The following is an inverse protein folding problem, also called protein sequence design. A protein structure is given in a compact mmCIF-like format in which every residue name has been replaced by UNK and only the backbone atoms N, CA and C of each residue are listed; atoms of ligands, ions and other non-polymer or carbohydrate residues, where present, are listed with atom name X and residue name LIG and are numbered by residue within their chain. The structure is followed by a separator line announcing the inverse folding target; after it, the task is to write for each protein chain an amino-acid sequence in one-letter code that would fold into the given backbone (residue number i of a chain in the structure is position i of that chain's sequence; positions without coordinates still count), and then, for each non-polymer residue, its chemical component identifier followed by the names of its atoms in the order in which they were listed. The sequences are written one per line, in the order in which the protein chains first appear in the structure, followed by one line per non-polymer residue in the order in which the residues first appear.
data_IF_008765043323
#
_entry.id   IF_008765043323
#
_cell.length_a   1.000
_cell.length_b   1.000
_cell.length_c   1.000
_cell.angle_alpha   90.00
_cell.angle_beta   90.00
_cell.angle_gamma   90.00
#
_symmetry.space_group_name_H-M   'P 1'
#
loop_
_entity.id
_entity.type
_entity.pdbx_description
1 polymer ?
#
# COMPACT_ATOMS: atom_id res chain seq x y z
N UNK A 1 -50.06 -35.66 0.34
CA UNK A 1 -50.78 -36.82 1.56
C UNK A 1 -49.28 -37.10 2.27
N UNK A 2 -49.52 -37.69 3.12
CA UNK A 2 -48.65 -37.98 4.19
C UNK A 2 -47.65 -37.19 5.50
N UNK A 3 -48.18 -36.82 6.56
CA UNK A 3 -47.43 -36.52 7.20
C UNK A 3 -47.03 -37.53 8.12
N UNK A 4 -45.55 -37.42 9.07
CA UNK A 4 -45.81 -37.68 10.29
C UNK A 4 -45.08 -36.46 11.13
N UNK A 5 -45.65 -36.30 12.29
CA UNK A 5 -45.23 -35.18 13.41
C UNK A 5 -44.98 -36.22 14.45
N UNK A 6 -43.84 -34.84 15.05
CA UNK A 6 -43.17 -35.83 16.28
C UNK A 6 -43.07 -34.31 17.21
N UNK A 7 -43.47 -34.12 18.10
CA UNK A 7 -43.79 -33.11 19.22
C UNK A 7 -42.81 -32.68 20.22
N UNK A 8 -42.24 -31.23 20.44
CA UNK A 8 -41.67 -30.60 21.48
C UNK A 8 -41.24 -31.21 22.84
N UNK A 9 -40.41 -30.45 23.46
CA UNK A 9 -39.77 -29.23 24.21
C UNK A 9 -38.77 -28.74 24.72
N UNK A 10 -38.33 -27.62 24.74
CA UNK A 10 -37.98 -27.07 25.79
C UNK A 10 -36.23 -27.01 25.75
N UNK A 11 -35.42 -25.70 24.96
CA UNK A 11 -34.00 -25.52 25.82
C UNK A 11 -33.18 -24.37 24.90
N UNK A 12 -33.61 -23.41 25.43
CA UNK A 12 -32.81 -21.92 25.29
C UNK A 12 -31.47 -22.13 24.32
N UNK A 13 -31.76 -20.74 23.24
CA UNK A 13 -30.43 -20.21 22.53
C UNK A 13 -29.05 -20.18 22.74
N UNK A 14 -28.59 -21.00 22.62
CA UNK A 14 -26.89 -20.22 22.18
C UNK A 14 -26.33 -20.41 21.30
N UNK A 15 -26.45 -19.36 20.22
CA UNK A 15 -25.29 -19.17 19.23
C UNK A 15 -24.69 -20.13 17.89
N UNK A 16 -24.28 -19.70 16.46
CA UNK A 16 -23.40 -18.69 16.21
C UNK A 16 -24.10 -18.45 14.61
N UNK A 17 -24.84 -16.89 14.10
CA UNK A 17 -24.60 -17.05 12.81
C UNK A 17 -23.24 -16.75 12.22
N UNK A 18 -22.38 -17.50 11.67
CA UNK A 18 -21.11 -17.48 10.77
C UNK A 18 -21.31 -17.35 9.26
N UNK A 19 -22.16 -15.77 9.14
CA UNK A 19 -21.95 -15.60 7.90
C UNK A 19 -20.67 -15.62 7.18
N UNK A 20 -20.28 -16.10 6.31
CA UNK A 20 -18.88 -16.44 5.61
C UNK A 20 -19.43 -16.29 4.09
N UNK A 21 -20.01 -15.41 3.53
CA UNK A 21 -19.49 -14.82 2.04
C UNK A 21 -18.39 -14.62 1.21
N UNK A 22 -17.86 -15.80 1.47
CA UNK A 22 -16.14 -15.76 0.14
C UNK A 22 -16.55 -15.95 -1.09
N UNK A 23 -16.68 -15.05 -2.11
CA UNK A 23 -17.00 -14.84 -3.55
C UNK A 23 -15.52 -15.39 -4.11
N UNK A 24 -15.84 -16.70 -4.39
CA UNK A 24 -15.32 -17.56 -4.70
C UNK A 24 -15.31 -17.93 -6.91
N UNK A 25 -15.04 -17.37 -7.45
CA UNK A 25 -14.88 -16.73 -8.98
C UNK A 25 -14.32 -18.18 -9.46
N UNK A 26 -14.53 -19.20 -9.43
CA UNK A 26 -14.41 -19.86 -10.61
C UNK A 26 -13.28 -20.30 -11.23
N UNK A 27 -12.84 -21.81 -10.58
CA UNK A 27 -11.75 -22.40 -12.01
C UNK A 27 -12.52 -24.05 -12.16
N UNK A 28 -13.86 -24.03 -12.80
CA UNK A 28 -14.25 -25.08 -12.72
C UNK A 28 -13.51 -25.76 -13.74
N UNK A 29 -12.59 -27.16 -13.57
CA UNK A 29 -12.16 -28.30 -15.04
C UNK A 29 -12.15 -29.10 -13.78
N UNK A 30 -12.64 -30.42 -13.58
CA UNK A 30 -12.65 -31.64 -13.43
C UNK A 30 -11.99 -32.75 -12.27
N UNK A 31 -12.66 -32.41 -11.26
CA UNK A 31 -12.50 -33.59 -10.14
C UNK A 31 -11.43 -34.80 -9.80
N UNK A 32 -10.33 -34.71 -10.09
CA UNK A 32 -9.27 -35.71 -9.09
C UNK A 32 -9.28 -36.13 -7.69
N UNK A 33 -9.81 -36.91 -7.28
CA UNK A 33 -10.25 -37.06 -6.03
C UNK A 33 -9.21 -37.02 -4.79
N UNK A 34 -7.86 -36.79 -5.36
CA UNK A 34 -6.92 -36.63 -4.14
C UNK A 34 -6.23 -35.37 -4.72
N UNK A 35 -6.09 -34.51 -5.35
CA UNK A 35 -5.70 -33.30 -5.95
C UNK A 35 -5.77 -32.64 -4.76
N UNK A 36 -4.83 -32.15 -3.66
CA UNK A 36 -4.32 -31.03 -3.06
C UNK A 36 -4.36 -29.43 -3.94
N UNK A 37 -5.20 -28.67 -3.72
CA UNK A 37 -5.36 -27.87 -4.78
C UNK A 37 -3.66 -26.55 -4.86
N UNK A 38 -3.32 -26.34 -5.49
CA UNK A 38 -2.29 -26.14 -5.65
C UNK A 38 -2.02 -25.04 -5.53
N UNK A 39 -1.45 -24.83 -4.16
CA UNK A 39 -0.87 -23.32 -3.18
C UNK A 39 0.05 -22.53 -3.67
N UNK A 40 -0.08 -21.69 -3.36
CA UNK A 40 1.19 -20.13 -3.74
C UNK A 40 2.82 -21.20 -2.72
N UNK A 41 2.41 -22.02 -1.49
CA UNK A 41 3.56 -22.58 -0.91
C UNK A 41 4.12 -23.97 -1.92
N UNK A 42 3.06 -24.43 -2.75
CA UNK A 42 3.50 -25.40 -3.84
C UNK A 42 4.25 -24.89 -4.95
N UNK A 43 3.67 -24.06 -5.79
CA UNK A 43 4.28 -23.51 -6.66
C UNK A 43 5.95 -22.91 -6.24
N UNK A 44 5.54 -22.34 -5.29
CA UNK A 44 7.29 -21.84 -5.25
C UNK A 44 8.20 -23.11 -4.59
N UNK A 45 8.02 -23.82 -4.30
CA UNK A 45 8.32 -24.90 -4.34
C UNK A 45 9.09 -25.60 -5.39
N UNK A 46 8.25 -25.35 -6.50
CA UNK A 46 8.50 -26.09 -8.17
C UNK A 46 9.48 -25.14 -8.67
N UNK A 47 9.18 -23.68 -8.13
CA UNK A 47 9.97 -22.67 -8.84
C UNK A 47 11.55 -22.82 -8.45
N UNK A 48 11.81 -23.14 -6.85
CA UNK A 48 12.95 -23.20 -6.12
C UNK A 48 13.69 -24.45 -6.35
N UNK A 49 13.02 -25.55 -7.55
CA UNK A 49 13.75 -26.64 -7.41
C UNK A 49 14.86 -26.97 -8.60
N UNK A 50 16.01 -27.12 -8.05
CA UNK A 50 16.70 -26.73 -9.81
C UNK A 50 16.77 -28.00 -10.40
N UNK A 51 15.88 -29.65 -10.10
CA UNK A 51 15.82 -30.45 -10.79
C UNK A 51 15.23 -30.12 -12.68
N UNK A 52 14.96 -28.76 -12.54
CA UNK A 52 14.37 -28.68 -13.88
C UNK A 52 15.37 -27.82 -14.44
N UNK A 53 16.82 -27.43 -13.73
CA UNK A 53 17.95 -27.03 -14.35
C UNK A 53 18.54 -27.74 -14.88
N UNK A 54 18.65 -29.11 -14.94
CA UNK A 54 19.24 -30.24 -15.48
C UNK A 54 20.49 -30.51 -13.39
N UNK A 55 20.08 -30.28 -12.88
CA UNK A 55 20.40 -30.22 -11.20
C UNK A 55 20.10 -31.64 -10.51
N UNK A 56 20.98 -31.94 -9.95
CA UNK A 56 20.84 -32.71 -8.54
C UNK A 56 21.26 -32.19 -7.72
N UNK A 57 20.02 -32.17 -6.60
CA UNK A 57 20.40 -31.34 -5.87
C UNK A 57 20.69 -32.57 -4.31
N UNK A 58 22.19 -32.62 -3.65
CA UNK A 58 22.27 -33.28 -2.81
C UNK A 58 22.64 -32.59 -1.10
N UNK A 59 22.37 -32.65 -0.09
CA UNK A 59 22.54 -31.78 0.74
C UNK A 59 23.25 -30.56 1.00
N UNK A 60 22.38 -29.96 0.28
CA UNK A 60 22.63 -28.06 -0.63
C UNK A 60 23.90 -27.98 -1.54
N UNK A 61 24.47 -29.09 -1.81
CA UNK A 61 25.08 -28.85 -2.87
C UNK A 61 24.67 -29.47 -4.36
N UNK A 62 24.47 -28.87 -5.52
CA UNK A 62 24.35 -29.15 -6.84
C UNK A 62 25.04 -29.41 -7.76
N UNK A 63 24.75 -30.50 -8.01
CA UNK A 63 25.49 -31.33 -8.99
C UNK A 63 25.24 -31.73 -10.32
N UNK A 64 26.08 -31.76 -11.58
CA UNK A 64 25.10 -31.80 -12.54
C UNK A 64 24.68 -33.89 -13.22
N UNK A 65 23.09 -33.30 -13.07
CA UNK A 65 22.07 -34.00 -13.38
C UNK A 65 22.75 -35.16 -14.63
N UNK A 66 21.47 -36.60 -14.75
CA UNK A 66 21.77 -37.00 -16.30
C UNK A 66 20.39 -36.44 -16.65
N UNK A 67 19.56 -35.75 -16.97
CA UNK A 67 18.79 -35.25 -17.33
C UNK A 67 18.78 -33.90 -17.78
N UNK A 68 18.56 -33.69 -19.32
CA UNK A 68 18.06 -32.32 -19.77
C UNK A 68 17.89 -31.52 -19.08
N UNK A 69 18.07 -30.36 -19.27
CA UNK A 69 17.51 -28.77 -18.79
C UNK A 69 16.27 -28.48 -19.34
N UNK A 70 15.19 -28.33 -18.35
CA UNK A 70 13.54 -28.66 -19.20
C UNK A 70 13.88 -26.68 -19.22
N UNK A 71 14.45 -25.86 -18.30
CA UNK A 71 14.05 -24.36 -17.90
C UNK A 71 16.24 -24.03 -18.71
N UNK A 72 15.75 -23.10 -19.05
CA UNK A 72 17.53 -22.22 -19.33
C UNK A 72 17.80 -21.49 -18.26
N UNK A 73 19.20 -21.13 -18.12
CA UNK A 73 19.91 -20.70 -17.01
C UNK A 73 19.19 -19.22 -16.90
N UNK A 74 18.88 -18.38 -18.16
CA UNK A 74 18.67 -17.04 -18.54
C UNK A 74 17.31 -17.13 -17.11
N UNK A 75 16.40 -17.40 -17.98
CA UNK A 75 14.72 -17.69 -17.84
C UNK A 75 15.03 -17.74 -16.07
N UNK A 76 15.96 -18.53 -15.54
CA UNK A 76 15.51 -19.22 -14.19
C UNK A 76 16.33 -17.90 -13.30
N UNK A 77 17.28 -17.37 -13.72
CA UNK A 77 17.73 -16.46 -13.25
C UNK A 77 16.51 -15.14 -12.86
N UNK A 78 15.97 -14.61 -14.09
CA UNK A 78 14.63 -13.76 -14.31
C UNK A 78 13.98 -14.23 -13.10
N UNK A 79 13.09 -15.57 -12.89
CA UNK A 79 12.31 -15.60 -12.41
C UNK A 79 12.87 -15.73 -10.72
N UNK A 80 13.86 -15.84 -10.54
CA UNK A 80 14.35 -15.45 -9.43
C UNK A 80 14.86 -14.15 -8.97
N UNK A 81 15.03 -13.19 -9.69
CA UNK A 81 15.03 -11.72 -9.69
C UNK A 81 13.89 -11.50 -9.25
N UNK A 82 12.95 -11.94 -10.26
CA UNK A 82 11.42 -11.41 -9.69
C UNK A 82 10.80 -12.07 -8.25
N UNK A 83 10.83 -13.50 -7.88
CA UNK A 83 10.65 -14.16 -6.87
C UNK A 83 11.70 -13.26 -5.74
N UNK A 84 13.11 -12.53 -5.83
CA UNK A 84 13.70 -12.25 -4.77
C UNK A 84 12.67 -10.37 -4.84
N UNK A 85 12.79 -9.86 -5.38
CA UNK A 85 12.22 -8.53 -5.51
C UNK A 85 10.62 -8.67 -5.43
N UNK A 86 9.87 -9.19 -5.93
CA UNK A 86 8.52 -9.47 -5.11
C UNK A 86 8.17 -9.44 -3.85
N UNK A 87 9.23 -9.94 -3.02
CA UNK A 87 9.48 -9.71 -1.65
C UNK A 87 9.36 -8.59 -0.78
N UNK A 88 9.59 -7.78 -1.69
CA UNK A 88 9.60 -6.17 -1.34
C UNK A 88 8.17 -5.61 -1.21
N UNK A 89 7.76 -6.28 -2.61
CA UNK A 89 6.37 -5.92 -3.24
C UNK A 89 4.63 -6.42 -2.44
N UNK A 90 5.14 -6.18 -0.85
CA UNK A 90 3.81 -7.26 -0.37
C UNK A 90 2.65 -6.51 -0.86
N UNK A 91 1.81 -6.69 -1.84
CA UNK A 91 0.76 -7.10 -2.59
C UNK A 91 -0.73 -6.74 -1.19
N UNK A 92 -0.77 -7.20 -0.13
CA UNK A 92 -1.17 -6.72 1.19
C UNK A 92 -1.54 -5.22 1.01
N UNK A 93 -0.60 -4.22 0.71
CA UNK A 93 -1.04 -2.45 0.88
C UNK A 93 -1.78 -2.31 -0.48
N UNK A 94 -1.78 -3.30 -1.47
CA UNK A 94 -2.97 -2.21 -2.60
C UNK A 94 -4.38 -2.92 -2.88
N UNK A 95 -4.22 -4.36 -1.60
CA UNK A 95 -5.84 -5.28 -1.33
C UNK A 95 -6.22 -4.39 -0.16
N UNK A 96 -5.69 -3.34 0.35
CA UNK A 96 -6.44 -2.69 1.56
C UNK A 96 -7.38 -1.74 1.37
N UNK A 97 -8.98 -1.73 1.13
CA UNK A 97 -9.57 -0.88 1.07
C UNK A 97 -9.26 0.62 1.11
N UNK A 98 -8.54 0.95 2.22
CA UNK A 98 -8.13 1.75 3.16
C UNK A 98 -6.86 1.89 2.79
N UNK A 99 -5.89 2.14 2.09
CA UNK A 99 -4.67 1.99 2.70
C UNK A 99 -3.89 3.46 3.54
N UNK A 100 -3.82 2.85 4.14
CA UNK A 100 -3.04 4.33 5.10
C UNK A 100 -2.00 5.32 4.30
N UNK A 101 -1.93 6.87 4.80
CA UNK A 101 -1.81 7.97 3.64
C UNK A 101 -0.28 7.91 4.01
N UNK A 102 -0.07 7.78 5.19
CA UNK A 102 1.16 8.32 5.95
C UNK A 102 2.12 6.81 6.14
N UNK A 103 1.94 5.33 5.75
CA UNK A 103 2.23 4.60 6.27
C UNK A 103 3.52 4.73 5.79
N UNK A 104 4.62 4.32 6.71
CA UNK A 104 6.06 4.38 6.47
C UNK A 104 6.55 6.27 6.46
N UNK A 105 6.04 7.15 6.52
CA UNK A 105 6.42 8.35 5.85
C UNK A 105 5.98 9.35 7.68
N UNK A 106 5.39 8.47 8.64
CA UNK A 106 5.31 9.30 9.85
C UNK A 106 6.10 8.75 11.11
N UNK A 107 7.05 9.67 11.67
CA UNK A 107 7.75 9.70 12.66
C UNK A 107 7.37 10.82 14.06
N UNK A 108 7.67 10.18 14.90
CA UNK A 108 7.83 10.86 16.37
C UNK A 108 8.96 11.93 16.35
N UNK A 109 9.42 12.94 16.99
CA UNK A 109 10.09 13.89 16.82
C UNK A 109 11.76 13.17 17.80
N UNK A 110 11.30 11.78 18.06
CA UNK A 110 12.57 10.98 18.58
C UNK A 110 12.86 10.33 17.56
N UNK A 111 12.26 10.31 16.43
CA UNK A 111 12.62 9.47 14.95
C UNK A 111 11.85 8.02 14.90
N UNK A 112 10.95 7.92 15.97
CA UNK A 112 10.71 6.96 16.16
C UNK A 112 9.14 6.24 15.02
N UNK A 113 9.07 5.62 14.09
CA UNK A 113 8.12 5.16 12.69
C UNK A 113 7.11 5.06 13.85
N UNK A 114 5.67 5.74 13.01
CA UNK A 114 4.62 5.50 13.56
C UNK A 114 3.78 4.32 12.64
N UNK A 115 3.21 3.11 12.83
CA UNK A 115 2.69 2.23 11.80
C UNK A 115 1.42 2.36 12.28
N UNK A 116 0.60 2.00 11.27
CA UNK A 116 -0.73 2.29 10.83
C UNK A 116 -1.48 1.21 11.45
N UNK A 117 -2.19 1.23 12.61
CA UNK A 117 -2.99 -0.04 13.63
C UNK A 117 -4.52 0.50 13.45
N UNK A 118 -5.08 -0.84 13.10
CA UNK A 118 -6.35 -0.74 13.12
C UNK A 118 -7.44 -1.76 14.18
N UNK A 119 -8.69 -1.16 14.68
CA UNK A 119 -9.60 -1.90 15.54
C UNK A 119 -10.90 -1.92 14.99
N UNK A 120 -11.84 -2.86 15.10
CA UNK A 120 -12.93 -2.98 14.63
C UNK A 120 -14.00 -3.40 15.84
N UNK A 121 -14.92 -2.54 15.48
CA UNK A 121 -16.22 -2.37 16.31
C UNK A 121 -17.63 -2.17 16.00
N UNK A 122 -17.67 -3.48 15.50
CA UNK A 122 -19.35 -3.88 14.65
C UNK A 122 -18.63 -3.78 13.83
N UNK A 123 -19.67 -2.91 12.76
CA UNK A 123 -19.10 -2.51 11.40
C UNK A 123 -17.80 -1.36 11.56
N UNK A 124 -17.95 -0.41 12.23
CA UNK A 124 -16.77 0.56 12.31
C UNK A 124 -15.57 0.01 12.21
N UNK A 125 -14.43 0.72 11.32
CA UNK A 125 -13.04 0.47 11.77
C UNK A 125 -12.55 1.88 12.56
N UNK A 126 -12.03 1.35 13.33
CA UNK A 126 -11.34 2.92 14.00
C UNK A 126 -9.67 2.53 13.68
N UNK A 127 -9.06 3.59 13.06
CA UNK A 127 -7.02 3.53 12.63
C UNK A 127 -6.83 4.43 13.54
N UNK A 128 -5.79 4.13 13.54
CA UNK A 128 -4.49 4.74 14.30
C UNK A 128 -3.07 4.61 14.04
N UNK A 129 -2.29 5.96 13.96
CA UNK A 129 -0.95 5.62 13.81
C UNK A 129 -0.60 5.43 15.44
N UNK A 130 0.61 4.44 15.33
CA UNK A 130 1.08 4.05 16.75
C UNK A 130 2.38 3.69 16.61
N UNK A 131 2.93 4.86 17.42
CA UNK A 131 4.46 4.65 17.59
C UNK A 131 5.19 2.70 18.04
N UNK A 132 6.19 2.49 17.30
CA UNK A 132 7.03 1.67 17.54
C UNK A 132 7.08 1.07 18.69
N UNK A 133 7.68 2.76 19.82
CA UNK A 133 7.86 2.14 21.33
C UNK A 133 6.50 1.77 21.89
N UNK A 134 5.70 2.10 21.71
CA UNK A 134 4.18 1.62 22.09
C UNK A 134 4.28 0.38 21.97
N UNK A 135 4.21 0.11 20.69
CA UNK A 135 4.26 -1.49 20.41
C UNK A 135 5.16 -2.53 20.78
N UNK A 136 6.15 -2.07 21.05
CA UNK A 136 7.39 -2.94 21.87
C UNK A 136 7.21 -2.91 23.28
N UNK A 137 6.72 -1.76 24.16
CA UNK A 137 5.95 -1.78 25.12
C UNK A 137 7.79 -1.00 25.71
N UNK A 138 8.36 -0.15 25.09
CA UNK A 138 9.46 0.27 26.18
C UNK A 138 9.34 0.85 27.20
N UNK A 139 9.91 1.30 28.07
CA UNK A 139 9.19 1.94 29.39
C UNK A 139 9.05 3.21 29.16
N UNK A 140 7.89 3.17 29.61
CA UNK A 140 7.13 4.81 29.51
C UNK A 140 8.13 6.19 29.64
N UNK A 141 9.05 6.28 31.13
CA UNK A 141 10.15 6.85 31.27
C UNK A 141 10.81 7.16 30.28
N UNK A 142 11.18 6.26 29.12
CA UNK A 142 12.20 6.95 27.56
C UNK A 142 11.10 7.43 26.72
N UNK A 143 10.03 7.26 26.76
CA UNK A 143 9.26 7.50 25.76
C UNK A 143 9.11 8.91 25.40
N UNK A 144 9.18 9.53 24.23
CA UNK A 144 8.72 11.24 24.26
C UNK A 144 7.51 10.84 22.95
N UNK A 145 7.01 12.17 23.33
CA UNK A 145 5.82 12.31 21.73
C UNK A 145 4.64 11.57 21.84
N UNK A 146 3.82 11.77 21.27
CA UNK A 146 2.68 11.16 21.14
C UNK A 146 2.67 9.63 20.68
N UNK A 147 1.85 8.68 21.54
CA UNK A 147 1.96 7.42 21.29
C UNK A 147 0.95 6.75 20.59
N UNK A 148 -0.20 7.43 20.60
CA UNK A 148 -1.15 7.02 19.39
C UNK A 148 -1.83 8.26 18.88
N UNK A 149 -1.55 8.16 17.54
CA UNK A 149 -2.82 9.33 16.91
C UNK A 149 -4.07 8.93 15.84
N UNK A 150 -5.32 9.51 16.23
CA UNK A 150 -6.24 9.08 15.64
C UNK A 150 -5.87 9.10 13.68
N UNK A 151 -6.15 8.25 12.92
CA UNK A 151 -5.64 7.85 11.41
C UNK A 151 -6.17 8.85 10.68
N UNK A 152 -7.54 9.45 10.60
CA UNK A 152 -8.46 10.41 9.75
C UNK A 152 -8.28 11.83 9.98
N UNK A 153 -8.05 11.74 11.49
CA UNK A 153 -7.60 13.52 11.61
C UNK A 153 -5.85 13.57 11.34
N UNK A 154 -5.04 12.54 11.54
CA UNK A 154 -3.62 13.55 11.05
C UNK A 154 -3.61 13.32 9.39
N UNK A 155 -4.19 12.23 8.97
CA UNK A 155 -4.17 12.35 7.51
C UNK A 155 -4.91 13.54 6.88
N UNK A 156 -5.91 13.88 7.14
CA UNK A 156 -7.17 14.94 6.88
C UNK A 156 -5.94 16.43 7.19
N UNK A 157 -5.36 16.35 8.33
CA UNK A 157 -4.36 17.22 8.88
C UNK A 157 -3.12 17.73 7.71
N UNK A 158 -2.78 16.47 7.48
CA UNK A 158 -1.68 16.56 5.98
C UNK A 158 -2.03 17.21 4.90
N UNK A 159 -3.27 16.64 4.77
CA UNK A 159 -3.74 16.70 3.30
C UNK A 159 -4.11 18.16 3.00
N UNK A 160 -4.73 18.44 4.71
CA UNK A 160 -5.11 20.37 4.75
C UNK A 160 -3.98 21.07 4.50
N UNK A 161 -2.68 20.87 5.01
CA UNK A 161 -1.27 20.77 5.23
C UNK A 161 -0.52 21.04 3.26
N UNK A 162 -0.76 19.97 2.69
CA UNK A 162 -0.43 20.01 1.07
C UNK A 162 -1.13 20.93 0.76
N UNK A 163 -2.80 21.33 0.73
CA UNK A 163 -3.49 22.03 -0.19
C UNK A 163 -3.18 23.25 0.63
N UNK A 164 -2.50 23.83 1.68
CA UNK A 164 -2.57 25.44 1.86
C UNK A 164 -1.19 25.26 1.07
N UNK A 165 0.05 24.52 0.92
CA UNK A 165 1.41 24.60 0.75
C UNK A 165 1.15 25.16 -1.35
N UNK A 166 0.15 24.46 -1.65
CA UNK A 166 0.20 24.58 -3.46
C UNK A 166 -0.46 25.63 -3.48
N UNK A 167 -1.46 26.22 -2.76
CA UNK A 167 -2.02 27.46 -3.09
C UNK A 167 -1.25 28.83 -2.44
N UNK A 168 -0.23 28.46 -1.98
CA UNK A 168 1.21 29.48 -1.21
C UNK A 168 2.34 30.13 -2.65
N UNK A 169 1.95 31.16 -3.20
CA UNK A 169 2.99 31.81 -4.79
C UNK A 169 4.18 31.66 -4.17
N UNK A 170 5.09 31.28 -3.49
CA UNK A 170 6.39 30.48 -3.13
C UNK A 170 6.65 28.86 -4.08
N UNK A 171 5.55 28.23 -3.73
CA UNK A 171 5.37 26.79 -3.80
C UNK A 171 5.37 27.19 -5.78
N UNK A 172 4.08 27.90 -6.20
CA UNK A 172 4.24 28.17 -7.55
C UNK A 172 5.78 29.10 -8.35
N UNK A 173 6.07 29.57 -7.82
CA UNK A 173 7.36 30.46 -8.38
C UNK A 173 8.46 29.58 -8.46
N UNK A 174 8.78 28.27 -7.15
CA UNK A 174 9.53 27.63 -7.48
C UNK A 174 9.19 26.35 -8.29
N UNK A 175 7.98 26.04 -8.34
CA UNK A 175 7.73 24.89 -9.55
C UNK A 175 7.84 25.40 -10.64
N UNK A 176 7.23 26.44 -11.12
CA UNK A 176 7.42 27.18 -12.10
C UNK A 176 9.16 27.12 -12.68
N UNK A 177 9.77 27.41 -12.09
CA UNK A 177 11.47 27.33 -11.65
C UNK A 177 12.20 25.72 -12.52
N UNK A 178 11.49 25.05 -11.82
CA UNK A 178 11.44 23.57 -11.98
C UNK A 178 11.11 23.25 -13.68
N UNK A 179 9.90 23.46 -13.70
CA UNK A 179 9.31 22.97 -15.44
C UNK A 179 9.62 23.87 -16.09
N UNK A 180 10.55 25.20 -15.96
CA UNK A 180 11.04 25.71 -17.43
C UNK A 180 11.90 25.19 -17.72
N UNK A 181 12.81 24.21 -18.07
CA UNK A 181 13.61 23.03 -18.59
C UNK A 181 12.73 21.88 -19.28
N UNK A 182 11.29 22.23 -18.87
CA UNK A 182 10.68 20.88 -19.55
C UNK A 182 9.37 21.38 -19.95
N UNK A 183 9.01 22.36 -19.64
CA UNK A 183 8.07 22.93 -20.68
C UNK A 183 8.26 24.82 -20.06
N UNK A 184 8.82 25.12 -20.62
CA UNK A 184 9.35 27.13 -20.80
C UNK A 184 7.93 27.68 -21.75
N UNK A 185 6.70 26.87 -22.19
CA UNK A 185 5.36 27.63 -22.39
C UNK A 185 4.38 27.63 -21.63
N UNK A 186 4.80 27.06 -20.43
CA UNK A 186 3.90 27.60 -19.09
C UNK A 186 4.29 28.29 -17.87
N UNK A 187 3.50 29.58 -17.99
CA UNK A 187 3.82 30.86 -17.28
C UNK A 187 3.70 30.92 -15.54
N UNK A 188 3.77 31.32 -14.65
CA UNK A 188 3.65 31.41 -13.33
C UNK A 188 2.24 31.13 -13.07
N UNK A 189 1.51 32.17 -13.41
CA UNK A 189 0.21 32.19 -13.83
C UNK A 189 -0.52 31.33 -13.82
N UNK A 190 -0.42 30.30 -15.20
CA UNK A 190 -1.02 28.86 -15.77
C UNK A 190 -0.95 28.05 -14.62
N UNK A 191 0.20 28.06 -14.51
CA UNK A 191 1.35 27.26 -13.00
C UNK A 191 0.22 27.11 -11.82
N UNK A 192 -0.09 28.34 -11.12
CA UNK A 192 -1.40 28.71 -9.88
C UNK A 192 -2.63 28.24 -10.54
N UNK A 193 -3.15 28.57 -11.69
CA UNK A 193 -4.50 28.13 -12.27
C UNK A 193 -4.45 27.00 -11.88
N UNK A 194 -3.46 25.71 -12.34
CA UNK A 194 -3.48 24.42 -12.27
C UNK A 194 -3.42 23.73 -10.67
N UNK A 195 -3.06 24.33 -9.96
CA UNK A 195 -2.53 23.70 -8.80
C UNK A 195 -3.91 24.16 -8.02
N UNK A 196 -4.94 25.08 -8.31
CA UNK A 196 -6.26 25.00 -7.48
C UNK A 196 -7.12 23.92 -8.25
N UNK A 197 -6.87 23.00 -9.08
CA UNK A 197 -7.99 22.26 -9.70
C UNK A 197 -7.35 20.68 -8.63
N UNK A 198 -6.32 21.12 -8.01
CA UNK A 198 -5.47 19.83 -6.91
C UNK A 198 -7.10 18.93 -6.49
N UNK A 199 -8.10 20.05 -5.92
CA UNK A 199 -9.13 19.40 -4.78
C UNK A 199 -9.75 18.57 -5.83
N UNK A 200 -9.93 18.67 -6.40
CA UNK A 200 -10.69 17.97 -8.01
C UNK A 200 -9.97 16.79 -8.08
N UNK A 201 -8.72 16.97 -8.73
CA UNK A 201 -8.25 15.75 -8.79
C UNK A 201 -8.10 14.76 -7.48
N UNK A 202 -7.76 15.35 -6.83
CA UNK A 202 -7.83 14.55 -4.89
C UNK A 202 -9.07 13.68 -4.89
N UNK A 203 -9.87 14.55 -5.52
CA UNK A 203 -11.14 13.51 -4.97
C UNK A 203 -12.02 12.79 -5.58
N UNK A 204 -11.26 12.84 -6.87
CA UNK A 204 -11.75 11.95 -7.67
C UNK A 204 -10.33 10.71 -8.06
N UNK A 205 -9.46 10.34 -7.47
CA UNK A 205 -8.50 9.62 -6.65
C UNK A 205 -8.81 8.66 -6.33
N UNK A 206 -8.82 7.41 -6.43
CA UNK A 206 -9.24 6.10 -5.71
C UNK A 206 -7.76 6.33 -4.24
N UNK A 207 -8.29 5.41 -3.32
CA UNK A 207 -7.29 5.37 -2.00
C UNK A 207 -6.21 5.28 -2.26
N UNK A 208 -5.89 4.04 -3.04
CA UNK A 208 -4.20 3.60 -3.55
C UNK A 208 -3.91 4.73 -4.34
N UNK A 209 -4.33 5.73 -5.52
CA UNK A 209 -3.56 6.77 -5.93
C UNK A 209 -3.23 7.90 -5.20
N UNK A 210 -4.53 8.47 -4.25
CA UNK A 210 -4.10 9.11 -3.45
C UNK A 210 -2.98 9.15 -2.22
N UNK A 211 -2.37 7.89 -1.69
CA UNK A 211 -1.06 7.34 -0.88
C UNK A 211 0.11 7.47 -2.13
N UNK A 212 -0.26 7.29 -3.20
CA UNK A 212 0.77 7.31 -3.99
C UNK A 212 1.10 8.60 -4.14
N UNK A 213 0.62 9.43 -4.54
CA UNK A 213 0.47 10.99 -4.73
C UNK A 213 1.21 11.66 -3.30
N UNK A 214 0.78 11.44 -2.32
CA UNK A 214 1.45 11.44 -0.76
C UNK A 214 2.61 10.80 -0.39
N UNK A 215 2.92 10.00 -0.96
CA UNK A 215 4.33 9.61 -0.99
C UNK A 215 5.42 10.02 -1.69
N UNK A 216 4.91 10.92 -3.30
CA UNK A 216 5.50 11.65 -3.99
C UNK A 216 5.59 13.15 -3.67
N UNK A 217 4.74 13.28 -2.91
CA UNK A 217 4.68 14.77 -2.37
C UNK A 217 5.52 14.70 -0.96
N UNK A 218 5.57 13.96 -0.04
CA UNK A 218 5.65 14.46 1.33
C UNK A 218 6.83 13.54 1.37
N UNK A 219 8.09 13.84 2.14
CA UNK A 219 9.72 13.55 2.28
C UNK A 219 9.32 12.58 3.72
N UNK A 220 8.67 13.46 4.85
CA UNK A 220 8.34 13.05 6.19
C UNK A 220 7.47 14.11 6.78
N UNK A 221 6.65 13.57 7.70
CA UNK A 221 6.24 13.71 9.04
C UNK A 221 6.42 13.37 10.40
N UNK A 222 7.00 14.29 11.08
CA UNK A 222 6.84 14.47 12.64
C UNK A 222 5.97 14.68 13.23
N UNK A 223 6.12 14.31 14.30
CA UNK A 223 4.37 14.08 15.24
C UNK A 223 5.48 14.26 16.27
N UNK A 224 4.75 15.60 17.00
CA UNK A 224 5.25 15.72 18.61
C UNK A 224 3.85 16.28 19.23
N UNK A 225 4.40 16.43 20.77
CA UNK A 225 3.23 17.14 21.69
C UNK A 225 2.96 18.42 21.43
N UNK A 226 3.24 19.23 21.03
CA UNK A 226 2.94 20.27 20.16
C UNK A 226 2.10 20.39 18.78
N UNK A 227 2.33 19.81 17.82
CA UNK A 227 1.82 19.39 16.60
C UNK A 227 2.06 18.26 15.73
N UNK A 228 1.81 18.51 14.16
CA UNK A 228 2.10 18.14 12.91
C UNK A 228 3.17 18.62 12.26
N UNK A 229 4.35 18.37 11.85
CA UNK A 229 5.31 18.97 11.02
C UNK A 229 5.23 18.67 9.52
N UNK A 230 5.33 19.03 8.49
CA UNK A 230 5.52 17.87 7.33
C UNK A 230 6.43 18.42 6.44
N UNK A 231 7.64 17.80 6.21
CA UNK A 231 8.38 18.12 5.12
C UNK A 231 7.86 17.38 3.51
N UNK A 232 8.25 18.57 2.82
CA UNK A 232 7.76 18.27 0.96
C UNK A 232 9.01 17.90 0.37
N UNK A 233 9.25 17.28 -0.63
CA UNK A 233 9.68 16.95 -1.52
C UNK A 233 9.57 17.69 -2.63
N UNK A 234 10.40 18.24 -3.24
CA UNK A 234 10.69 19.53 -3.82
C UNK A 234 10.26 19.03 -5.82
N UNK A 235 10.90 17.58 -5.66
CA UNK A 235 10.96 16.87 -6.89
C UNK A 235 9.25 16.43 -7.39
N UNK A 236 8.43 16.23 -6.58
CA UNK A 236 7.40 15.50 -6.65
C UNK A 236 6.57 16.69 -6.45
N UNK A 237 6.42 17.97 -5.96
CA UNK A 237 5.73 19.23 -6.23
C UNK A 237 5.90 19.03 -8.14
N UNK A 238 7.15 19.31 -8.54
CA UNK A 238 7.49 19.38 -10.06
C UNK A 238 6.34 18.70 -11.09
N UNK A 239 6.57 17.42 -10.35
CA UNK A 239 5.55 16.30 -11.27
C UNK A 239 4.72 16.18 -10.90
N UNK A 240 3.80 16.80 -10.27
CA UNK A 240 2.52 16.92 -10.31
C UNK A 240 1.78 18.13 -10.90
N UNK A 241 2.65 19.38 -10.64
CA UNK A 241 2.31 20.21 -11.51
C UNK A 241 2.67 20.00 -13.11
N UNK A 242 3.40 19.46 -13.07
CA UNK A 242 3.60 18.92 -15.04
C UNK A 242 2.13 17.93 -15.23
N UNK A 243 1.80 17.11 -14.62
CA UNK A 243 1.00 16.16 -14.53
C UNK A 243 -0.60 17.14 -15.01
N UNK A 244 -0.90 18.26 -14.30
CA UNK A 244 -1.62 18.82 -14.19
C UNK A 244 -2.04 20.51 -14.94
N UNK A 245 -0.62 20.84 -15.43
CA UNK A 245 -0.50 21.64 -16.40
C UNK A 245 -1.45 21.06 -17.87
N UNK A 246 -1.75 21.92 -18.78
CA UNK A 246 -2.76 21.79 -19.82
C UNK A 246 -1.47 21.48 -21.13
N UNK A 247 -2.57 20.24 -21.64
CA UNK A 247 -1.51 19.19 -22.68
C UNK A 247 -0.96 20.20 -23.65
N UNK A 248 0.79 20.01 -24.32
CA UNK A 248 1.26 20.71 -24.88
C UNK A 248 0.55 20.92 -25.90
N UNK A 249 -0.03 22.47 -26.45
CA UNK A 249 -0.95 22.55 -27.77
C UNK A 249 0.29 22.09 -28.98
N UNK A 250 0.25 21.04 -29.76
CA UNK A 250 0.90 21.11 -30.43
C UNK A 250 0.51 22.28 -31.16
N UNK A 251 1.49 22.82 -31.57
CA UNK A 251 0.92 24.10 -32.78
C UNK A 251 1.47 23.32 -34.07
N UNK A 252 0.26 23.36 -35.28
CA UNK A 252 0.81 22.54 -36.59
C UNK A 252 1.05 23.64 -36.89
#
# INVERSE_FOLDING_TARGET
MNWCAGYLRTGTSRRRLKTVYRCRTICRTEEFPHSRSYDKTSLLKTLHNKVYRGLAVHKGTAYPGEHDAIIDETLWDDVHDVIANNRSRRVAVAKEPSPALLRGLIFTETGVAMTPHHTKKGTRRYRYYVSMDAIKKRPKAEIRGPQRLPGGMVEDAVVGEIRRLLRTPEVAARVSRTLRKDRPDLGEAAISASLTQFDDMWKALIPAEQARVVRLLVARVTASDAGLAVDLRHEGLGAIAALMAPAKSELA
#
